data_IF_210179707597
#
_entry.id   IF_210179707597
#
_cell.length_a   1.000
_cell.length_b   1.000
_cell.length_c   1.000
_cell.angle_alpha   90.00
_cell.angle_beta   90.00
_cell.angle_gamma   90.00
#
_symmetry.space_group_name_H-M   'P 1'
#
loop_
_entity.id
_entity.type
_entity.pdbx_description
1 polymer ?
#
# COMPACT_ATOMS: atom_id res chain seq x y z
N UNK A 1 -10.47 -8.58 -17.09
CA UNK A 1 -8.74 -7.93 -17.41
C UNK A 1 -8.00 -8.74 -16.92
N UNK A 2 -7.59 -10.15 -17.72
CA UNK A 2 -6.42 -11.20 -16.81
C UNK A 2 -5.98 -11.27 -17.88
N UNK A 3 -5.43 -10.78 -19.33
CA UNK A 3 -4.81 -10.72 -20.50
C UNK A 3 -3.42 -11.63 -20.22
N UNK A 4 -2.62 -11.09 -19.54
CA UNK A 4 -1.00 -11.53 -18.96
C UNK A 4 -1.24 -12.23 -18.31
N UNK A 5 -2.09 -12.28 -16.84
CA UNK A 5 -1.93 -13.30 -15.74
C UNK A 5 -2.20 -14.35 -15.94
N UNK A 6 -3.24 -14.39 -16.78
CA UNK A 6 -3.90 -15.87 -17.55
C UNK A 6 -2.29 -16.88 -18.31
N UNK A 7 -1.28 -15.75 -18.76
CA UNK A 7 -0.23 -16.90 -19.30
C UNK A 7 1.00 -16.77 -18.35
N UNK A 8 0.86 -15.40 -17.17
CA UNK A 8 1.83 -15.70 -16.27
C UNK A 8 1.18 -15.87 -14.78
N UNK A 9 0.59 -16.62 -14.34
CA UNK A 9 -0.05 -16.99 -13.03
C UNK A 9 1.01 -16.90 -12.11
N UNK A 10 0.67 -16.30 -11.14
CA UNK A 10 1.24 -15.62 -9.58
C UNK A 10 2.36 -16.70 -9.32
N UNK A 11 2.33 -18.02 -9.35
CA UNK A 11 3.25 -19.17 -8.77
C UNK A 11 4.44 -19.43 -10.18
N UNK A 12 4.35 -18.86 -11.04
CA UNK A 12 5.36 -18.92 -12.16
C UNK A 12 6.37 -17.49 -11.62
N UNK A 13 6.16 -16.80 -11.22
CA UNK A 13 6.71 -15.28 -10.80
C UNK A 13 8.10 -15.56 -10.13
N UNK A 14 8.05 -16.19 -9.56
CA UNK A 14 9.34 -16.52 -8.33
C UNK A 14 10.89 -17.12 -9.10
N UNK A 15 10.42 -17.68 -10.72
CA UNK A 15 11.57 -18.26 -11.02
C UNK A 15 11.71 -18.12 -12.32
N UNK A 16 10.75 -17.47 -12.78
CA UNK A 16 10.67 -16.83 -14.36
C UNK A 16 12.16 -15.84 -14.54
N UNK A 17 12.70 -16.24 -15.27
CA UNK A 17 13.72 -15.46 -16.19
C UNK A 17 13.39 -14.20 -16.23
N UNK A 18 12.70 -13.25 -16.91
CA UNK A 18 12.64 -12.37 -17.26
C UNK A 18 12.07 -11.61 -15.34
N UNK A 19 11.87 -12.24 -14.33
CA UNK A 19 11.83 -11.21 -13.16
C UNK A 19 13.55 -10.60 -12.94
N UNK A 20 12.99 -9.43 -13.37
CA UNK A 20 14.62 -8.64 -12.87
C UNK A 20 14.57 -7.85 -11.92
N UNK A 21 15.39 -6.93 -11.79
CA UNK A 21 16.02 -6.40 -10.05
C UNK A 21 14.35 -5.59 -9.95
N UNK A 22 13.78 -4.30 -10.51
CA UNK A 22 13.26 -3.43 -10.86
C UNK A 22 11.83 -4.09 -10.11
N UNK A 23 11.24 -5.54 -10.55
CA UNK A 23 10.04 -6.25 -10.89
C UNK A 23 10.18 -6.58 -9.34
N UNK A 24 11.17 -7.72 -8.67
CA UNK A 24 11.34 -8.11 -7.11
C UNK A 24 11.39 -6.66 -6.15
N UNK A 25 11.87 -5.20 -6.66
CA UNK A 25 12.08 -4.77 -5.81
C UNK A 25 10.58 -4.13 -5.49
N UNK A 26 9.58 -4.01 -6.59
CA UNK A 26 8.29 -3.61 -6.75
C UNK A 26 7.50 -4.54 -5.49
N UNK A 27 7.70 -5.87 -5.53
CA UNK A 27 7.05 -6.71 -4.90
C UNK A 27 7.63 -6.49 -3.48
N UNK A 28 8.88 -6.68 -3.04
CA UNK A 28 9.57 -6.01 -1.74
C UNK A 28 9.01 -4.86 -0.89
N UNK A 29 8.25 -3.78 -1.90
CA UNK A 29 8.31 -2.51 -1.36
C UNK A 29 6.48 -2.97 -0.71
N UNK A 30 6.00 -3.94 -2.00
CA UNK A 30 4.27 -4.11 -1.36
C UNK A 30 4.15 -5.07 -0.51
N UNK A 31 5.24 -6.06 -0.23
CA UNK A 31 5.40 -6.81 0.96
C UNK A 31 6.01 -5.42 2.34
N UNK A 32 6.22 -5.02 2.15
CA UNK A 32 6.50 -4.24 2.96
C UNK A 32 5.23 -3.24 4.11
N UNK A 33 4.61 -2.90 2.85
CA UNK A 33 3.03 -2.18 3.18
C UNK A 33 1.86 -3.17 3.62
N UNK A 34 1.87 -4.60 3.18
CA UNK A 34 1.08 -5.68 4.24
C UNK A 34 1.75 -5.93 5.06
N UNK A 35 3.21 -6.22 5.53
CA UNK A 35 3.48 -6.17 6.96
C UNK A 35 3.97 -4.98 8.07
N UNK A 36 3.75 -3.66 7.68
CA UNK A 36 3.55 -2.78 8.67
C UNK A 36 2.17 -2.45 8.86
N UNK A 37 1.23 -2.18 7.58
CA UNK A 37 0.09 -1.99 8.01
C UNK A 37 -0.56 -3.15 8.53
N UNK A 38 -0.37 -4.62 8.53
CA UNK A 38 -0.96 -5.54 9.33
C UNK A 38 -0.03 -5.23 10.75
N UNK A 39 0.96 -4.73 11.12
CA UNK A 39 1.51 -4.25 12.57
C UNK A 39 1.30 -3.20 13.05
N UNK A 40 1.08 -2.37 12.38
CA UNK A 40 0.29 -1.32 12.91
C UNK A 40 -1.39 -1.56 13.30
N UNK A 41 -2.27 -2.00 12.41
CA UNK A 41 -3.49 -2.49 12.99
C UNK A 41 -3.47 -3.36 14.32
N UNK A 42 -2.48 -4.08 14.37
CA UNK A 42 -2.35 -5.11 15.20
C UNK A 42 -2.12 -4.43 16.32
N UNK A 43 -0.96 -3.69 16.64
CA UNK A 43 -0.89 -2.89 17.67
C UNK A 43 -1.40 -1.87 18.46
N UNK A 44 -2.55 -1.16 17.35
CA UNK A 44 -4.04 -0.41 17.53
C UNK A 44 -4.83 -1.30 18.12
N UNK A 45 -5.18 -2.29 17.91
CA UNK A 45 -5.84 -3.59 18.25
C UNK A 45 -5.60 -3.98 19.48
N UNK A 46 -4.25 -4.16 19.89
CA UNK A 46 -3.70 -4.60 21.73
C UNK A 46 -3.91 -3.17 22.36
N UNK A 47 -3.58 -2.19 21.94
CA UNK A 47 -3.76 -0.76 22.83
C UNK A 47 -5.58 -0.91 22.90
N UNK A 48 -6.23 -0.54 22.08
CA UNK A 48 -7.72 -0.37 22.42
C UNK A 48 -8.29 -1.58 23.17
N UNK A 49 -7.70 -3.00 23.35
CA UNK A 49 -8.22 -3.83 25.08
C UNK A 49 -7.37 -3.72 26.02
N UNK A 50 -6.89 -2.35 25.82
CA UNK A 50 -5.65 -1.79 26.85
C UNK A 50 -4.82 -2.96 27.41
N UNK A 51 -4.23 -3.70 26.37
CA UNK A 51 -2.84 -4.47 26.65
C UNK A 51 -2.18 -3.98 26.42
N UNK A 52 -1.74 -2.68 26.02
CA UNK A 52 -0.32 -1.60 25.69
C UNK A 52 -0.71 -0.46 26.69
N UNK A 53 0.09 -0.08 27.39
CA UNK A 53 0.09 1.02 27.92
C UNK A 53 0.35 2.77 27.16
N UNK A 54 -0.32 3.85 27.33
CA UNK A 54 -0.58 4.76 26.43
C UNK A 54 1.09 5.18 25.55
N UNK A 55 2.33 5.53 27.01
CA UNK A 55 3.69 5.84 26.50
C UNK A 55 3.85 4.92 25.32
N UNK A 56 3.92 3.43 25.77
CA UNK A 56 4.32 2.49 25.07
C UNK A 56 3.95 2.73 23.33
N UNK A 57 2.80 2.39 23.88
CA UNK A 57 1.92 2.42 22.59
C UNK A 57 2.45 4.05 21.50
N UNK A 58 2.48 5.01 22.01
CA UNK A 58 3.26 5.68 21.45
C UNK A 58 4.31 6.13 20.94
N UNK A 59 5.61 5.37 21.49
CA UNK A 59 7.00 5.12 21.49
C UNK A 59 6.69 4.36 19.88
N UNK A 60 5.98 3.60 19.80
CA UNK A 60 6.28 2.32 18.80
C UNK A 60 5.55 3.06 17.87
N UNK A 61 4.13 3.59 17.59
CA UNK A 61 3.23 3.81 16.74
C UNK A 61 3.62 5.07 15.81
N UNK A 62 4.35 6.20 16.61
CA UNK A 62 4.26 7.34 16.10
C UNK A 62 5.41 7.45 14.62
N UNK A 63 6.30 6.86 15.05
CA UNK A 63 7.53 7.00 14.02
C UNK A 63 7.00 5.94 12.78
N UNK A 64 6.57 4.90 12.87
CA UNK A 64 5.94 3.27 12.16
C UNK A 64 4.97 3.98 11.53
N UNK A 65 3.96 4.99 11.92
CA UNK A 65 2.73 5.45 10.99
C UNK A 65 3.38 6.46 9.84
N UNK A 66 4.24 7.36 10.21
CA UNK A 66 4.98 8.03 9.50
C UNK A 66 5.83 7.67 8.64
N UNK A 67 6.21 6.64 8.62
CA UNK A 67 6.92 6.11 8.19
C UNK A 67 6.35 5.00 6.66
N UNK A 68 5.54 4.82 7.19
CA UNK A 68 4.15 4.01 6.35
C UNK A 68 3.70 5.12 5.39
N UNK A 69 2.99 6.23 6.12
CA UNK A 69 1.97 7.32 5.16
C UNK A 69 2.90 8.29 4.41
N UNK A 70 4.40 8.32 4.82
CA UNK A 70 5.47 8.93 3.73
C UNK A 70 5.76 7.82 2.71
N UNK A 71 6.40 6.85 2.79
CA UNK A 71 6.47 5.64 2.01
C UNK A 71 5.66 5.26 0.94
N UNK A 72 4.19 5.52 1.56
CA UNK A 72 2.95 5.08 0.61
C UNK A 72 2.62 6.06 -0.40
N UNK A 73 2.87 7.83 0.06
CA UNK A 73 2.39 8.75 -0.58
C UNK A 73 3.74 8.71 -2.16
N UNK A 74 5.12 8.09 -1.25
CA UNK A 74 6.40 8.37 -2.19
C UNK A 74 6.47 7.50 -3.21
N UNK A 75 5.64 6.18 -2.92
CA UNK A 75 5.49 4.75 -3.73
C UNK A 75 4.70 5.11 -4.78
N UNK A 76 3.21 5.55 -4.28
CA UNK A 76 2.42 6.18 -5.82
C UNK A 76 2.93 7.11 -6.93
N UNK A 77 3.48 8.66 -5.63
CA UNK A 77 4.06 9.43 -6.66
C UNK A 77 5.03 9.02 -7.60
N UNK A 78 5.89 7.70 -7.32
CA UNK A 78 7.12 7.31 -8.70
C UNK A 78 6.21 6.65 -9.38
N UNK A 79 5.60 6.00 -8.98
CA UNK A 79 4.56 5.34 -9.78
C UNK A 79 3.50 5.95 -11.00
N UNK A 80 2.95 7.26 -10.72
CA UNK A 80 1.82 7.79 -11.35
C UNK A 80 3.21 8.29 -12.40
N UNK A 81 4.18 8.96 -12.00
CA UNK A 81 4.65 10.13 -12.81
C UNK A 81 6.25 9.32 -13.53
N UNK A 82 6.09 8.15 -13.03
CA UNK A 82 7.82 7.41 -13.67
C UNK A 82 7.42 6.05 -14.05
N UNK A 83 6.46 5.13 -13.81
CA UNK A 83 6.11 4.07 -14.10
C UNK A 83 5.51 3.92 -15.14
N UNK A 84 4.12 3.94 -14.58
CA UNK A 84 3.01 3.84 -15.24
C UNK A 84 2.62 3.98 -16.73
N UNK A 85 3.12 5.74 -16.97
CA UNK A 85 3.59 6.10 -18.61
C UNK A 85 4.31 5.27 -19.43
N UNK A 86 5.26 4.57 -18.78
CA UNK A 86 6.05 3.36 -19.63
C UNK A 86 5.59 2.06 -19.87
N UNK A 87 4.44 1.83 -18.60
CA UNK A 87 3.64 0.54 -19.07
C UNK A 87 2.58 0.75 -19.77
N UNK A 88 1.39 1.83 -20.01
CA UNK A 88 0.87 2.25 -20.81
C UNK A 88 1.16 2.84 -22.08
N UNK A 89 2.66 3.19 -22.16
CA UNK A 89 3.06 3.19 -23.53
C UNK A 89 3.45 1.75 -24.21
N UNK A 90 3.99 0.40 -23.24
CA UNK A 90 4.07 -0.55 -23.67
C UNK A 90 3.00 -1.16 -23.97
N UNK A 91 2.01 -1.44 -23.43
CA UNK A 91 0.25 -2.42 -23.81
C UNK A 91 -0.57 -1.49 -23.81
N UNK A 92 -0.95 -0.88 -24.91
CA UNK A 92 -2.31 -0.18 -25.16
C UNK A 92 -3.26 -1.14 -24.37
N UNK A 93 -3.47 -2.57 -24.57
CA UNK A 93 -4.66 -3.14 -24.03
C UNK A 93 -4.79 -3.21 -22.74
N UNK A 94 -4.30 -2.74 -21.98
CA UNK A 94 -4.20 -2.39 -20.26
C UNK A 94 -4.61 -1.34 -19.71
N UNK A 95 -4.71 -0.01 -20.43
CA UNK A 95 -4.76 1.41 -20.48
C UNK A 95 -6.17 1.84 -19.42
N UNK A 96 -7.31 0.59 -19.37
CA UNK A 96 -8.74 1.01 -18.31
C UNK A 96 -7.97 0.45 -17.07
N UNK A 97 -7.10 -0.60 -16.91
CA UNK A 97 -6.43 -0.85 -15.75
C UNK A 97 -5.78 0.31 -14.94
N UNK A 98 -4.64 0.82 -15.76
CA UNK A 98 -3.61 1.76 -15.30
C UNK A 98 -5.00 3.04 -14.88
N UNK A 99 -5.89 3.72 -15.83
CA UNK A 99 -7.13 4.73 -15.36
C UNK A 99 -7.67 3.62 -13.59
N UNK A 100 -7.92 2.59 -13.33
CA UNK A 100 -8.38 2.49 -12.12
C UNK A 100 -6.87 2.28 -11.12
N UNK A 101 -6.00 1.71 -11.42
CA UNK A 101 -4.87 2.03 -10.26
C UNK A 101 -4.21 3.47 -10.22
N UNK A 102 -4.71 4.52 -10.98
CA UNK A 102 -4.45 5.91 -10.63
C UNK A 102 -5.46 6.40 -10.22
N UNK A 103 -6.76 6.35 -10.05
CA UNK A 103 -7.99 6.55 -9.45
C UNK A 103 -7.96 6.23 -8.10
N UNK A 104 -7.09 4.77 -7.98
CA UNK A 104 -7.37 3.99 -6.36
C UNK A 104 -6.23 4.80 -5.97
N UNK A 105 -5.40 5.25 -6.26
CA UNK A 105 -4.05 6.33 -5.89
C UNK A 105 -4.60 7.34 -5.42
N UNK A 106 -5.67 8.12 -5.94
CA UNK A 106 -6.79 9.31 -5.27
C UNK A 106 -7.21 9.22 -4.28
N UNK A 107 -8.25 8.04 -4.49
CA UNK A 107 -9.04 7.53 -3.37
C UNK A 107 -8.24 7.35 -2.20
N UNK A 108 -6.97 6.55 -2.39
CA UNK A 108 -5.87 6.39 -1.23
C UNK A 108 -5.22 7.69 -0.32
N UNK A 109 -4.78 8.36 -1.16
CA UNK A 109 -4.64 9.92 -0.76
C UNK A 109 -5.49 10.49 0.53
N UNK A 110 -6.52 10.35 -0.24
CA UNK A 110 -7.99 11.50 0.54
C UNK A 110 -8.01 10.22 1.59
N UNK A 111 -8.07 8.87 1.44
CA UNK A 111 -7.52 7.84 3.34
C UNK A 111 -6.55 8.32 4.07
N UNK A 112 -5.25 8.85 3.67
CA UNK A 112 -4.13 8.61 3.97
C UNK A 112 -4.43 10.14 5.16
N UNK A 113 -5.09 10.95 4.61
CA UNK A 113 -5.12 12.35 4.85
C UNK A 113 -6.35 12.08 6.14
N UNK A 114 -7.34 11.70 5.92
CA UNK A 114 -8.24 10.71 7.17
C UNK A 114 -7.64 10.22 8.35
N UNK A 115 -6.72 9.21 7.90
CA UNK A 115 -5.52 8.42 9.03
C UNK A 115 -4.56 9.41 9.97
N UNK A 116 -3.82 10.12 8.86
CA UNK A 116 -3.24 11.29 9.64
C UNK A 116 -3.93 12.34 10.70
N UNK A 117 -5.54 12.56 10.06
CA UNK A 117 -5.90 13.20 11.42
C UNK A 117 -6.37 12.40 12.80
N UNK A 118 -6.88 11.23 12.27
CA UNK A 118 -7.22 10.41 13.13
C UNK A 118 -6.55 10.00 14.13
N UNK A 119 -4.60 9.79 13.50
CA UNK A 119 -3.80 9.51 14.46
C UNK A 119 -3.89 10.79 15.52
N UNK A 120 -3.59 11.72 15.02
CA UNK A 120 -3.21 12.87 15.44
C UNK A 120 -4.45 13.50 16.57
N UNK A 121 -5.74 12.73 16.65
CA UNK A 121 -6.57 13.00 17.83
C UNK A 121 -6.92 12.03 18.44
N UNK A 122 -6.55 10.55 18.14
CA UNK A 122 -5.89 9.93 19.23
C UNK A 122 -4.70 10.47 20.13
N UNK A 123 -3.60 10.63 19.39
CA UNK A 123 -2.32 10.96 20.47
C UNK A 123 -2.83 12.19 21.00
N UNK A 124 -3.57 13.40 20.69
CA UNK A 124 -4.12 14.00 21.25
C UNK A 124 -5.57 13.78 23.16
N UNK A 125 -5.84 12.53 22.38
CA UNK A 125 -7.03 12.00 23.41
C UNK A 125 -6.42 10.92 24.93
N UNK A 126 -4.71 10.80 24.53
CA UNK A 126 -4.37 9.53 25.75
C UNK A 126 -4.65 9.90 26.98
N UNK A 127 -4.65 10.95 27.65
CA UNK A 127 -4.57 11.46 28.93
C UNK A 127 -6.05 11.83 29.31
N UNK A 128 -7.16 11.82 28.25
CA UNK A 128 -8.67 12.08 28.60
C UNK A 128 -9.77 11.11 28.41
N UNK A 129 -10.74 11.50 29.04
CA UNK A 129 -12.00 9.90 28.56
C UNK A 129 -12.79 9.92 27.51
N UNK A 130 -12.40 10.96 26.44
CA UNK A 130 -12.40 10.23 24.82
C UNK A 130 -11.46 9.28 24.84
N UNK A 131 -10.41 9.04 24.98
CA UNK A 131 -9.48 8.08 24.53
C UNK A 131 -9.88 6.96 23.77
N UNK A 132 -11.15 5.87 24.55
CA UNK A 132 -11.49 5.20 23.87
C UNK A 132 -12.41 5.50 22.94
N UNK A 133 -12.81 6.27 22.63
CA UNK A 133 -13.54 7.03 21.27
C UNK A 133 -12.48 7.43 19.96
N UNK A 134 -11.42 7.83 20.66
CA UNK A 134 -10.67 8.55 19.59
C UNK A 134 -9.72 7.25 18.82
N UNK A 135 -9.41 6.16 19.87
CA UNK A 135 -9.18 4.87 18.99
C UNK A 135 -10.05 4.09 18.32
N UNK A 136 -11.13 3.94 18.64
CA UNK A 136 -12.06 3.35 17.95
C UNK A 136 -12.12 4.11 16.42
N UNK A 137 -12.20 5.38 16.63
CA UNK A 137 -12.29 6.02 15.43
C UNK A 137 -10.74 6.05 14.48
N UNK A 138 -9.74 6.00 15.21
CA UNK A 138 -8.62 5.63 14.09
C UNK A 138 -8.42 4.66 13.84
N UNK A 139 -8.90 3.31 14.09
CA UNK A 139 -8.76 2.20 14.01
C UNK A 139 -10.11 1.72 12.87
N UNK A 140 -11.28 2.46 12.96
CA UNK A 140 -12.01 2.29 11.50
C UNK A 140 -11.78 2.75 10.39
N UNK A 141 -11.00 4.11 10.84
CA UNK A 141 -10.99 4.88 9.04
C UNK A 141 -9.29 3.89 8.72
N UNK A 142 -8.59 3.97 9.98
CA UNK A 142 -7.31 2.77 8.83
C UNK A 142 -7.53 1.53 8.52
N UNK A 143 -8.50 0.73 9.16
CA UNK A 143 -9.38 -0.08 8.49
C UNK A 143 -9.49 -0.34 7.09
N UNK A 144 -10.28 1.06 6.81
CA UNK A 144 -10.87 1.36 5.42
C UNK A 144 -9.39 1.74 4.31
N UNK A 145 -8.15 2.77 5.04
CA UNK A 145 -7.23 2.73 4.29
C UNK A 145 -6.26 1.19 3.80
N UNK A 146 -6.56 0.73 4.87
CA UNK A 146 -6.01 -0.57 4.73
C UNK A 146 -6.52 -1.67 3.92
N UNK A 147 -7.88 -1.84 3.91
CA UNK A 147 -8.58 -2.36 2.72
C UNK A 147 -8.53 -2.12 1.60
N UNK A 148 -8.30 -0.60 1.33
CA UNK A 148 -8.11 -0.29 -0.28
C UNK A 148 -6.74 -0.52 -0.41
N UNK A 149 -6.09 -0.71 0.17
CA UNK A 149 -4.29 -0.41 -0.34
C UNK A 149 -4.26 -1.63 -0.82
N UNK A 150 -4.52 -3.34 0.08
CA UNK A 150 -4.07 -4.28 -0.42
C UNK A 150 -4.77 -4.75 -1.42
N UNK A 151 -6.05 -4.36 -1.67
CA UNK A 151 -6.90 -4.65 -3.10
C UNK A 151 -5.89 -3.89 -3.94
N UNK A 152 -5.82 -2.75 -3.91
CA UNK A 152 -5.02 -2.23 -4.82
C UNK A 152 -3.05 -2.78 -5.27
N UNK A 153 -2.68 -3.05 -4.45
CA UNK A 153 -1.52 -3.71 -4.40
C UNK A 153 -1.86 -5.16 -5.38
N UNK A 154 -2.89 -5.80 -5.11
CA UNK A 154 -3.10 -7.09 -5.79
C UNK A 154 -2.97 -6.60 -7.15
N UNK A 155 -4.10 -5.98 -7.08
CA UNK A 155 -4.97 -6.00 -8.62
C UNK A 155 -3.70 -4.72 -9.74
N UNK A 156 -2.94 -4.21 -9.23
CA UNK A 156 -1.18 -3.75 -9.57
C UNK A 156 -0.58 -5.05 -9.87
N UNK A 157 -0.22 -5.29 -8.98
CA UNK A 157 0.47 -6.57 -9.45
C UNK A 157 -0.04 -7.44 -10.11
N UNK A 158 -1.02 -7.86 -10.87
CA UNK A 158 -2.01 -8.38 -11.48
C UNK A 158 -1.29 -8.05 -12.95
N UNK A 159 -1.25 -6.70 -12.70
CA UNK A 159 -1.27 -6.43 -13.82
C UNK A 159 0.28 -5.83 -14.20
N UNK A 160 0.68 -5.24 -13.38
CA UNK A 160 2.43 -5.09 -13.37
C UNK A 160 3.10 -5.91 -13.80
N UNK A 161 3.41 -7.29 -13.31
CA UNK A 161 4.61 -8.02 -12.62
C UNK A 161 4.39 -8.80 -14.11
N UNK A 162 3.09 -9.82 -14.56
CA UNK A 162 3.04 -10.40 -15.92
C UNK A 162 3.26 -9.51 -16.85
N UNK A 163 3.19 -8.18 -17.12
CA UNK A 163 4.02 -7.20 -17.96
C UNK A 163 5.05 -7.02 -18.65
N UNK A 164 5.89 -7.14 -17.20
CA UNK A 164 7.06 -7.18 -17.47
C UNK A 164 7.85 -8.50 -17.85
N UNK A 165 7.24 -9.63 -17.11
CA UNK A 165 7.57 -10.83 -17.48
C UNK A 165 7.50 -10.90 -18.75
N UNK A 166 6.51 -10.31 -19.73
CA UNK A 166 6.03 -10.43 -20.71
C UNK A 166 6.88 -9.64 -21.71
N UNK A 167 7.80 -8.65 -21.32
CA UNK A 167 8.57 -7.76 -22.21
C UNK A 167 9.80 -7.79 -21.37
N UNK A 168 9.78 -7.97 -20.54
CA UNK A 168 10.95 -7.87 -19.81
C UNK A 168 11.87 -6.33 -19.44
N UNK A 169 12.29 -6.10 -18.60
CA UNK A 169 13.03 -4.87 -17.71
C UNK A 169 13.58 -3.65 -18.89
N UNK A 170 14.46 -4.55 -19.54
CA UNK A 170 15.41 -3.77 -20.89
C UNK A 170 14.55 -3.34 -21.87
N UNK A 171 13.13 -3.68 -22.29
CA UNK A 171 12.35 -3.23 -23.39
C UNK A 171 11.24 -2.30 -23.11
N UNK A 172 11.31 -2.70 -21.52
CA UNK A 172 9.92 -1.17 -20.82
C UNK A 172 11.10 -0.30 -20.58
N UNK A 173 12.39 -0.14 -20.42
CA UNK A 173 13.54 0.76 -20.43
C UNK A 173 13.25 1.34 -18.65
N UNK A 174 13.19 -0.31 -17.82
CA UNK A 174 13.09 -0.30 -16.94
C UNK A 174 14.78 -0.33 -15.49
#
# INVERSE_FOLDING_TARGET
MRLLLERYPREVWPGHSNLGQTARFWLQRHDMFRELGGALRSATGEFREGLVRPPEFQAWFVPRLQFFLNELNNHHHIEDYSYFPLFREAEPRLLKGFDILENDHEVIHVAIGKVARAANELLQSMQKDSLQRSVDHYANVSDVLLAGLLRHLDDEEDLIIPLILDRTEETLGL
#
